data_IF_619798177484
#
_entry.id   IF_619798177484
#
_cell.length_a   1.000
_cell.length_b   1.000
_cell.length_c   1.000
_cell.angle_alpha   90.00
_cell.angle_beta   90.00
_cell.angle_gamma   90.00
#
_symmetry.space_group_name_H-M   'P 1'
#
loop_
_entity.id
_entity.type
_entity.pdbx_description
1 polymer ?
#
# COMPACT_ATOMS: atom_id res chain seq x y z
N UNK A 1 -12.73 1.32 23.08
CA UNK A 1 -11.38 1.94 22.44
C UNK A 1 -11.30 1.94 20.92
N UNK A 2 -10.95 2.44 20.52
CA UNK A 2 -10.14 2.42 18.93
C UNK A 2 -9.63 0.93 18.69
N UNK A 3 -8.60 0.61 19.92
CA UNK A 3 -8.28 -0.83 19.44
C UNK A 3 -9.19 -2.04 19.43
N UNK A 4 -9.98 -2.05 19.75
CA UNK A 4 -10.95 -3.36 19.82
C UNK A 4 -11.88 -2.97 18.32
N UNK A 5 -11.51 -2.21 17.36
CA UNK A 5 -12.29 -2.59 16.22
C UNK A 5 -11.82 -3.26 14.95
N UNK A 6 -12.62 -4.09 14.25
CA UNK A 6 -12.25 -4.48 13.08
C UNK A 6 -12.63 -3.85 11.93
N UNK A 7 -11.65 -4.09 10.93
CA UNK A 7 -12.02 -3.37 9.59
C UNK A 7 -13.27 -2.53 9.09
N UNK A 8 -14.52 -3.31 9.35
CA UNK A 8 -15.30 -3.42 8.99
C UNK A 8 -15.83 -2.36 10.11
N UNK A 9 -15.68 -2.14 10.98
CA UNK A 9 -15.92 -1.13 12.04
C UNK A 9 -15.48 -0.11 12.27
N UNK A 10 -14.10 -0.07 11.31
CA UNK A 10 -13.60 1.33 11.20
C UNK A 10 -14.13 1.90 9.90
N UNK A 11 -14.69 1.18 9.31
CA UNK A 11 -15.37 1.72 7.81
C UNK A 11 -16.27 2.10 8.03
N UNK A 12 -17.01 1.81 9.03
CA UNK A 12 -18.53 2.13 9.43
C UNK A 12 -18.42 3.37 10.23
N UNK A 13 -17.48 3.51 11.24
CA UNK A 13 -17.05 5.05 12.02
C UNK A 13 -16.73 5.74 10.90
N UNK A 14 -15.87 5.69 9.80
CA UNK A 14 -15.34 6.63 9.14
C UNK A 14 -16.26 6.87 7.97
N UNK A 15 -17.72 6.17 7.73
CA UNK A 15 -18.99 6.76 7.02
C UNK A 15 -19.70 7.58 7.20
N UNK A 16 -19.77 7.24 9.06
CA UNK A 16 -20.67 8.25 10.16
C UNK A 16 -20.03 9.41 9.87
N UNK A 17 -18.65 9.64 10.32
CA UNK A 17 -18.24 10.31 10.59
C UNK A 17 -16.67 10.82 9.84
N UNK A 18 -16.54 11.21 9.08
CA UNK A 18 -14.40 10.83 8.13
C UNK A 18 -13.88 11.82 9.05
N UNK A 19 -14.18 12.30 9.76
CA UNK A 19 -13.22 12.78 11.13
C UNK A 19 -13.14 12.06 12.43
N UNK A 20 -13.62 11.14 12.45
CA UNK A 20 -13.93 10.00 13.68
C UNK A 20 -12.38 9.08 13.71
N UNK A 21 -11.99 8.67 13.09
CA UNK A 21 -10.46 7.91 12.81
C UNK A 21 -9.25 8.32 12.41
N UNK A 22 -8.16 9.10 12.98
CA UNK A 22 -7.03 9.83 12.58
C UNK A 22 -6.34 8.04 11.76
N UNK A 23 -6.05 8.99 10.43
CA UNK A 23 -5.26 7.87 10.19
C UNK A 23 -3.70 8.53 9.85
N UNK A 24 -3.16 7.44 9.86
CA UNK A 24 -1.25 7.93 9.69
C UNK A 24 -0.83 7.01 8.76
N UNK A 25 0.51 7.55 7.91
CA UNK A 25 1.39 6.72 6.98
C UNK A 25 2.59 7.27 7.55
N UNK A 26 3.84 6.74 6.30
CA UNK A 26 5.03 6.61 6.06
C UNK A 26 5.01 7.74 5.28
N UNK A 27 4.41 7.88 4.41
CA UNK A 27 4.27 8.79 3.31
C UNK A 27 3.51 10.05 3.24
N UNK A 28 4.12 10.58 2.23
CA UNK A 28 3.36 12.60 2.56
C UNK A 28 1.81 12.09 1.51
N UNK A 29 0.98 13.20 1.94
CA UNK A 29 -0.29 13.02 1.81
C UNK A 29 0.02 12.86 -0.46
N UNK A 30 -0.80 12.30 -0.64
CA UNK A 30 -0.97 11.75 -2.28
C UNK A 30 -0.40 10.91 -2.73
N UNK A 31 0.62 10.31 -1.69
CA UNK A 31 1.58 8.84 -1.95
C UNK A 31 1.06 7.60 -1.68
N UNK A 32 1.71 6.52 -1.72
CA UNK A 32 1.20 5.14 -1.77
C UNK A 32 0.95 4.83 -0.08
N UNK A 33 1.14 5.23 0.73
CA UNK A 33 0.09 4.51 2.04
C UNK A 33 -1.25 5.47 1.99
N UNK A 34 -1.43 7.12 1.80
CA UNK A 34 -2.25 7.57 1.38
C UNK A 34 -3.63 6.89 0.56
N UNK A 35 -2.98 6.78 -0.78
CA UNK A 35 -3.51 5.97 -1.57
C UNK A 35 -4.04 4.82 -1.48
N UNK A 36 -3.49 4.15 -0.72
CA UNK A 36 -3.50 2.48 -0.15
C UNK A 36 -5.02 2.62 0.68
N UNK A 37 -4.91 3.90 1.60
CA UNK A 37 -5.92 4.20 2.72
C UNK A 37 -7.52 4.32 1.86
N UNK A 38 -7.38 5.21 0.10
CA UNK A 38 -8.20 5.81 0.05
C UNK A 38 -8.67 4.99 -0.93
N UNK A 39 -8.44 3.66 -1.12
CA UNK A 39 -8.78 2.92 -1.98
C UNK A 39 -9.88 1.79 -1.21
N UNK A 40 -9.58 1.69 0.16
CA UNK A 40 -10.17 0.64 1.59
C UNK A 40 -11.31 1.51 1.24
N UNK A 41 -10.62 2.58 1.87
CA UNK A 41 -12.38 3.86 2.19
C UNK A 41 -13.37 3.71 0.57
N UNK A 42 -12.96 3.73 -0.72
CA UNK A 42 -13.76 3.85 -1.28
C UNK A 42 -14.27 2.44 -1.42
N UNK A 43 -13.51 1.37 -1.68
CA UNK A 43 -14.21 -0.01 -2.29
C UNK A 43 -15.50 -0.56 -0.73
N UNK A 44 -15.08 0.49 0.48
CA UNK A 44 -15.67 0.10 1.98
C UNK A 44 -17.06 1.36 1.54
N UNK A 45 -17.50 1.59 0.33
CA UNK A 45 -18.38 2.79 0.15
C UNK A 45 -18.70 4.07 0.73
N UNK A 46 -17.38 4.88 1.43
CA UNK A 46 -16.78 6.18 1.83
C UNK A 46 -17.13 6.71 0.44
N UNK A 47 -18.09 8.02 0.58
CA UNK A 47 -18.58 8.84 -0.29
C UNK A 47 -17.62 10.25 -0.09
N UNK A 48 -17.71 10.57 0.93
CA UNK A 48 -16.74 11.35 1.55
C UNK A 48 -15.01 11.59 1.68
N UNK A 49 -14.55 11.13 1.03
CA UNK A 49 -12.84 10.68 1.18
C UNK A 49 -12.07 11.68 1.13
N UNK A 50 -12.48 12.77 0.71
CA UNK A 50 -11.53 14.17 0.78
C UNK A 50 -11.67 14.75 2.25
N UNK A 51 -12.93 14.01 3.24
CA UNK A 51 -13.27 14.74 4.56
C UNK A 51 -11.77 13.48 5.56
N UNK A 52 -11.87 12.96 5.03
CA UNK A 52 -11.01 11.56 5.45
C UNK A 52 -9.69 12.23 5.70
N UNK A 53 -9.44 11.88 7.53
CA UNK A 53 -8.74 12.13 8.44
C UNK A 53 -6.59 11.61 7.85
N UNK A 54 -5.66 12.05 7.46
CA UNK A 54 -4.69 11.56 6.95
C UNK A 54 -3.44 12.54 7.30
N UNK A 55 -2.39 11.56 7.53
CA UNK A 55 -1.16 12.77 7.99
C UNK A 55 0.02 12.20 7.73
N UNK A 56 0.92 12.06 6.76
CA UNK A 56 1.89 11.59 6.80
C UNK A 56 3.22 12.09 7.66
N UNK A 57 3.86 10.77 7.88
CA UNK A 57 5.35 10.72 8.62
C UNK A 57 6.26 10.49 8.38
N UNK A 58 6.96 11.41 7.38
CA UNK A 58 8.02 11.28 6.44
C UNK A 58 9.40 10.54 7.32
N UNK A 59 9.15 11.09 8.32
CA UNK A 59 10.87 10.65 9.33
C UNK A 59 10.40 9.22 9.72
N UNK A 60 9.79 8.44 9.53
CA UNK A 60 9.50 6.84 9.98
C UNK A 60 8.71 6.78 11.39
N UNK A 61 8.47 7.87 12.01
CA UNK A 61 7.75 8.55 13.30
C UNK A 61 6.15 7.50 13.66
N UNK A 62 5.83 7.07 12.50
CA UNK A 62 3.80 7.04 12.38
C UNK A 62 4.15 5.82 13.41
N UNK A 63 5.12 4.67 13.77
CA UNK A 63 4.53 3.53 14.30
C UNK A 63 4.64 4.21 15.70
N UNK A 64 5.33 4.97 16.76
CA UNK A 64 5.47 5.28 17.56
C UNK A 64 4.03 6.60 17.98
N UNK A 65 3.49 7.36 16.81
CA UNK A 65 2.47 8.43 16.82
C UNK A 65 1.09 7.03 17.20
N UNK A 66 1.30 5.75 16.44
CA UNK A 66 0.22 4.88 16.72
C UNK A 66 0.07 4.20 18.28
N UNK A 67 1.68 3.93 18.74
CA UNK A 67 1.52 3.32 19.81
C UNK A 67 1.62 4.91 21.02
N UNK A 68 1.67 5.77 20.47
CA UNK A 68 1.67 6.73 21.53
C UNK A 68 0.13 7.60 21.67
N UNK A 69 -0.95 6.83 20.77
CA UNK A 69 -2.42 7.35 20.69
C UNK A 69 -2.81 8.44 20.13
N UNK A 70 -1.82 8.98 19.16
CA UNK A 70 -1.42 10.50 18.46
C UNK A 70 -2.76 10.04 16.73
N UNK A 71 -2.37 8.71 16.50
CA UNK A 71 -2.95 8.60 15.41
C UNK A 71 -3.67 6.99 16.27
N UNK A 72 -4.94 6.79 14.97
CA UNK A 72 -5.81 5.29 15.49
C UNK A 72 -5.68 4.24 14.67
N UNK A 73 -5.04 4.39 13.34
CA UNK A 73 -4.54 3.01 12.30
C UNK A 73 -3.74 4.08 11.76
N UNK A 74 -2.49 2.92 11.05
CA UNK A 74 -1.64 3.43 9.91
C UNK A 74 -2.32 2.13 8.93
N UNK A 75 -1.48 3.21 7.84
CA UNK A 75 -1.70 2.42 6.20
C UNK A 75 0.01 2.59 6.32
N UNK A 76 0.13 1.17 5.78
CA UNK A 76 1.89 1.41 5.82
C UNK A 76 2.33 -0.24 4.92
N UNK A 77 3.51 -0.38 4.84
CA UNK A 77 3.89 -1.88 4.31
C UNK A 77 3.91 -3.18 5.24
N UNK A 78 3.93 -3.94 4.59
CA UNK A 78 3.52 -5.26 5.87
C UNK A 78 4.84 -5.28 6.53
N UNK A 79 6.42 -4.97 5.70
CA UNK A 79 7.69 -4.97 6.61
C UNK A 79 7.92 -4.24 7.28
N UNK A 80 7.30 -2.86 7.67
CA UNK A 80 7.41 -1.87 8.22
C UNK A 80 6.54 -2.26 9.54
N UNK A 81 5.92 -3.03 9.90
CA UNK A 81 4.84 -3.39 11.27
C UNK A 81 5.11 -4.69 11.64
N UNK A 82 5.45 -5.80 10.70
CA UNK A 82 5.70 -7.27 11.10
C UNK A 82 6.25 -7.21 12.19
N UNK A 83 7.54 -6.86 12.47
CA UNK A 83 7.90 -6.73 14.04
C UNK A 83 7.07 -6.46 15.00
N UNK A 84 6.03 -5.73 15.64
CA UNK A 84 5.19 -5.31 16.11
C UNK A 84 3.72 -5.73 15.85
N UNK A 85 3.85 -6.35 15.12
CA UNK A 85 2.26 -7.24 15.21
C UNK A 85 3.07 -9.09 15.93
N UNK A 86 4.28 -9.32 16.02
CA UNK A 86 4.63 -10.55 16.56
C UNK A 86 4.79 -10.02 18.24
N UNK A 87 5.14 -9.00 18.30
CA UNK A 87 5.23 -8.45 19.81
C UNK A 87 4.14 -8.33 20.39
N UNK A 88 3.18 -8.44 19.69
CA UNK A 88 1.98 -8.03 19.90
C UNK A 88 0.65 -6.63 20.42
N UNK A 89 2.20 -5.45 19.68
CA UNK A 89 1.79 -4.30 20.18
C UNK A 89 0.77 -3.69 19.16
N UNK A 90 0.61 -4.28 18.33
CA UNK A 90 -0.04 -3.78 16.81
C UNK A 90 -0.40 -4.82 16.40
N UNK A 91 -1.61 -4.70 15.54
CA UNK A 91 -2.52 -5.99 15.17
C UNK A 91 -2.95 -5.35 13.88
N UNK A 92 -3.02 -6.10 12.51
CA UNK A 92 -3.18 -5.82 11.99
C UNK A 92 -4.98 -5.93 11.31
N UNK A 93 -5.70 -4.67 10.99
CA UNK A 93 -6.62 -5.29 10.14
C UNK A 93 -7.12 -5.28 8.86
N UNK A 94 -6.27 -5.41 7.71
CA UNK A 94 -6.43 -6.31 6.70
C UNK A 94 -5.16 -5.74 6.06
N UNK A 95 -4.60 -6.53 5.26
CA UNK A 95 -3.91 -6.21 4.03
C UNK A 95 -4.69 -6.70 2.46
N UNK A 96 -4.29 -5.09 1.76
CA UNK A 96 -4.42 -5.08 0.53
C UNK A 96 -4.12 -6.22 -0.62
N UNK A 97 -3.85 -7.45 -0.24
CA UNK A 97 -3.68 -8.44 -1.63
C UNK A 97 -4.81 -9.59 -1.92
N UNK A 98 -4.68 -9.54 -2.50
CA UNK A 98 -6.12 -10.75 -3.23
C UNK A 98 -6.00 -11.53 -2.24
N UNK A 99 -5.35 -12.08 -1.69
CA UNK A 99 -5.07 -13.37 -1.23
C UNK A 99 -4.31 -13.42 -0.35
N UNK A 100 -4.32 -14.36 1.27
CA UNK A 100 -3.29 -13.79 2.29
C UNK A 100 -1.46 -14.24 1.55
N UNK A 101 -0.84 -13.68 2.14
CA UNK A 101 0.48 -13.80 1.68
C UNK A 101 1.40 -13.93 2.64
N UNK A 102 2.93 -14.64 1.89
CA UNK A 102 4.10 -14.36 3.05
C UNK A 102 4.26 -16.14 3.60
N UNK A 103 4.34 -15.83 5.42
CA UNK A 103 4.39 -16.91 5.92
C UNK A 103 4.47 -16.55 7.22
N UNK A 104 4.25 -17.16 8.26
CA UNK A 104 4.31 -17.22 9.74
C UNK A 104 3.31 -16.45 10.20
N UNK A 105 3.39 -15.14 10.67
CA UNK A 105 2.23 -14.28 11.40
C UNK A 105 1.81 -13.70 10.14
N UNK A 106 2.57 -13.52 9.12
CA UNK A 106 2.06 -12.87 8.07
C UNK A 106 0.80 -13.76 7.14
N UNK A 107 0.95 -14.67 7.18
CA UNK A 107 -0.35 -15.67 6.23
C UNK A 107 -1.08 -15.68 7.21
N UNK A 108 -1.02 -15.15 8.66
CA UNK A 108 -2.51 -15.31 9.70
C UNK A 108 -3.07 -13.65 9.35
N UNK A 109 -2.28 -12.90 9.02
CA UNK A 109 -3.00 -12.03 8.38
C UNK A 109 -4.04 -11.67 7.22
N UNK A 110 -5.83 -10.98 8.06
CA UNK A 110 -6.98 -11.73 6.99
C UNK A 110 -6.53 -10.29 5.85
N UNK A 111 -7.30 -10.75 4.43
CA UNK A 111 -7.33 -9.69 3.35
C UNK A 111 -8.73 -8.98 3.22
N UNK A 112 -8.33 -7.70 3.33
CA UNK A 112 -9.71 -6.78 2.73
C UNK A 112 -10.94 -7.56 2.50
N UNK A 113 -10.33 -8.12 0.99
CA UNK A 113 -11.45 -9.16 0.31
C UNK A 113 -12.21 -10.22 1.07
N UNK A 114 -11.45 -10.67 2.24
CA UNK A 114 -11.97 -11.88 3.28
C UNK A 114 -13.00 -11.54 4.26
N UNK A 115 -12.91 -9.88 4.33
CA UNK A 115 -13.81 -9.33 4.97
C UNK A 115 -15.12 -8.62 4.25
N UNK A 116 -15.09 -8.69 2.78
CA UNK A 116 -15.88 -8.27 2.46
C UNK A 116 -15.59 -6.89 1.88
N UNK A 117 -14.82 -6.59 1.73
CA UNK A 117 -13.94 -4.95 1.11
C UNK A 117 -13.26 -5.20 -0.22
N UNK A 118 -13.58 -5.21 -1.49
CA UNK A 118 -13.01 -5.25 -2.65
C UNK A 118 -11.87 -4.12 -2.90
N UNK A 119 -10.73 -4.43 -2.05
CA UNK A 119 -9.70 -3.82 -2.32
C UNK A 119 -8.10 -4.26 -2.47
N UNK A 120 -7.64 -4.48 -3.83
CA UNK A 120 -6.24 -4.49 -3.88
C UNK A 120 -5.50 -3.12 -3.93
N UNK A 121 -4.07 -2.99 -3.43
CA UNK A 121 -3.16 -2.14 -3.39
C UNK A 121 -1.68 -3.19 -3.71
N UNK A 122 -0.87 -2.92 -4.80
CA UNK A 122 0.54 -3.19 -4.83
C UNK A 122 1.66 -1.79 -4.34
N UNK A 123 2.02 -2.33 -3.12
CA UNK A 123 3.35 -1.38 -3.15
C UNK A 123 4.34 -1.91 -3.91
N UNK A 124 4.48 -1.73 -5.92
CA UNK A 124 5.10 -2.02 -7.02
C UNK A 124 6.59 -1.22 -6.35
N UNK A 125 7.94 -1.85 -6.90
CA UNK A 125 9.00 -1.17 -7.52
C UNK A 125 9.38 -1.23 -8.63
N UNK A 126 9.92 -0.23 -9.16
CA UNK A 126 10.47 -0.10 -10.67
C UNK A 126 11.82 0.74 -11.10
N UNK A 127 12.33 -0.39 -12.39
CA UNK A 127 13.34 0.41 -12.55
C UNK A 127 13.35 1.38 -13.96
N UNK A 128 13.57 2.89 -13.85
CA UNK A 128 13.16 3.55 -14.92
C UNK A 128 14.76 3.94 -15.41
N UNK A 129 15.00 4.21 -16.45
CA UNK A 129 15.83 4.31 -17.40
C UNK A 129 15.83 5.94 -17.86
N UNK A 130 17.04 6.90 -18.21
CA UNK A 130 16.90 7.85 -19.01
C UNK A 130 16.12 7.93 -20.45
N UNK A 131 15.11 9.38 -20.29
CA UNK A 131 14.87 9.41 -21.57
C UNK A 131 15.43 8.86 -23.20
N UNK A 132 14.90 8.56 -24.03
CA UNK A 132 16.06 7.98 -25.58
C UNK A 132 17.21 7.34 -25.14
N UNK A 133 16.98 6.68 -24.36
CA UNK A 133 17.78 5.52 -23.71
C UNK A 133 18.16 4.58 -25.27
N UNK A 134 19.05 4.33 -25.75
CA UNK A 134 19.58 3.46 -26.87
C UNK A 134 18.76 2.05 -26.68
N UNK A 135 18.55 1.26 -27.41
CA UNK A 135 17.45 -0.01 -27.48
C UNK A 135 18.83 -1.35 -27.10
N UNK A 136 19.73 -1.23 -27.68
CA UNK A 136 20.68 -1.59 -26.96
C UNK A 136 21.09 -1.59 -25.62
N UNK A 137 20.85 -0.50 -24.84
CA UNK A 137 20.84 -0.79 -23.58
C UNK A 137 19.79 -1.37 -22.44
N UNK A 138 18.39 -0.89 -23.74
CA UNK A 138 17.05 -1.54 -22.80
C UNK A 138 17.19 -2.67 -22.88
N UNK A 139 17.55 -3.22 -23.85
CA UNK A 139 17.82 -4.83 -24.15
C UNK A 139 18.46 -5.36 -23.37
N UNK A 140 19.51 -4.50 -22.72
CA UNK A 140 20.89 -5.40 -21.74
C UNK A 140 20.31 -5.38 -20.51
N UNK A 141 19.64 -4.23 -19.88
CA UNK A 141 19.07 -4.14 -18.86
C UNK A 141 17.84 -4.98 -18.35
N UNK A 142 16.73 -5.21 -19.10
CA UNK A 142 15.76 -5.67 -19.55
C UNK A 142 15.81 -7.67 -19.48
N UNK A 143 16.94 -8.09 -20.34
CA UNK A 143 17.65 -8.94 -20.04
C UNK A 143 18.16 -9.33 -18.52
N UNK A 144 19.14 -8.36 -18.30
CA UNK A 144 19.88 -8.22 -16.81
C UNK A 144 18.53 -8.32 -15.69
N UNK A 145 17.92 -7.56 -15.79
CA UNK A 145 16.79 -7.70 -14.59
C UNK A 145 16.23 -9.29 -14.87
N UNK A 146 15.74 -9.46 -16.01
CA UNK A 146 14.64 -10.89 -15.75
C UNK A 146 15.82 -12.36 -15.38
N UNK A 147 17.10 -12.05 -15.50
CA UNK A 147 18.38 -13.26 -15.57
C UNK A 147 18.33 -12.99 -13.69
N UNK A 148 18.21 -11.40 -12.92
CA UNK A 148 18.42 -11.45 -11.73
C UNK A 148 17.22 -12.04 -11.26
N UNK A 149 15.91 -11.90 -11.48
CA UNK A 149 15.14 -12.00 -10.56
C UNK A 149 14.85 -13.39 -10.52
N UNK A 150 15.57 -14.36 -11.37
CA UNK A 150 15.59 -16.04 -11.34
C UNK A 150 16.58 -16.60 -9.95
N UNK A 151 17.28 -15.85 -9.74
CA UNK A 151 18.17 -15.82 -9.13
C UNK A 151 18.05 -16.09 -7.92
N UNK A 152 19.06 -17.48 -6.56
CA UNK A 152 18.57 -17.60 -5.44
C UNK A 152 18.52 -16.14 -4.56
N UNK A 153 19.57 -15.71 -5.01
CA UNK A 153 19.55 -14.77 -3.71
C UNK A 153 18.92 -13.75 -4.07
N UNK A 154 17.96 -13.31 -4.97
CA UNK A 154 16.85 -12.43 -5.40
C UNK A 154 15.71 -13.23 -4.58
N UNK A 155 15.53 -14.30 -4.71
CA UNK A 155 14.73 -14.91 -4.05
C UNK A 155 14.43 -14.81 -2.30
N UNK A 156 15.58 -15.22 -2.38
CA UNK A 156 16.19 -15.05 -0.65
C UNK A 156 15.99 -13.52 0.21
N UNK A 157 16.55 -12.48 -0.86
CA UNK A 157 16.25 -10.69 -1.35
C UNK A 157 14.48 -10.64 -0.35
N UNK A 158 13.63 -11.40 -1.50
CA UNK A 158 12.63 -10.58 -1.36
C UNK A 158 11.80 -11.65 0.12
N UNK A 159 12.01 -12.69 0.29
CA UNK A 159 11.48 -13.33 1.64
C UNK A 159 11.93 -12.60 2.62
N UNK A 160 13.37 -12.02 2.86
CA UNK A 160 13.74 -10.83 3.75
C UNK A 160 13.12 -9.91 3.92
N UNK A 161 12.77 -9.56 2.95
CA UNK A 161 11.62 -8.19 3.00
C UNK A 161 10.04 -8.20 3.25
N UNK A 162 9.88 -8.88 2.61
CA UNK A 162 7.98 -9.76 2.63
C UNK A 162 8.18 -9.53 1.44
N UNK A 163 8.60 -9.60 -0.06
CA UNK A 163 8.59 -9.05 -1.22
C UNK A 163 7.71 -10.61 -1.95
N UNK A 164 6.56 -10.06 -2.71
CA UNK A 164 6.09 -10.83 -3.51
C UNK A 164 6.94 -10.76 -5.36
N UNK A 165 7.10 -11.91 -5.42
CA UNK A 165 8.11 -12.15 -7.15
C UNK A 165 6.84 -12.04 -7.92
N UNK A 166 6.95 -10.68 -8.40
CA UNK A 166 5.67 -10.63 -9.52
C UNK A 166 7.06 -9.13 -10.77
N UNK A 167 7.72 -9.66 -11.52
CA UNK A 167 8.31 -9.45 -12.31
C UNK A 167 7.47 -8.80 -13.69
N UNK A 168 7.25 -7.78 -13.92
CA UNK A 168 7.01 -7.43 -15.22
C UNK A 168 7.99 -6.77 -16.31
N UNK A 169 8.26 -7.33 -17.82
CA UNK A 169 9.23 -6.95 -18.85
C UNK A 169 8.35 -5.34 -19.00
N UNK A 170 9.28 -5.19 -19.93
CA UNK A 170 9.18 -3.23 -20.40
C UNK A 170 7.63 -3.03 -21.01
N UNK A 171 7.05 -3.72 -22.19
CA UNK A 171 6.23 -3.40 -22.70
C UNK A 171 5.05 -3.73 -21.08
N UNK A 172 5.23 -5.08 -20.41
CA UNK A 172 3.96 -5.09 -19.54
C UNK A 172 4.12 -4.23 -18.59
N UNK A 173 5.39 -3.49 -17.83
CA UNK A 173 5.50 -2.35 -16.76
C UNK A 173 5.07 -1.20 -17.29
N UNK A 174 5.16 -0.77 -18.78
CA UNK A 174 4.97 0.63 -19.22
C UNK A 174 2.56 0.19 -19.47
N UNK A 175 2.21 -0.69 -19.49
CA UNK A 175 0.56 -1.10 -19.75
C UNK A 175 0.56 -1.02 -17.88
N UNK A 176 0.83 -1.53 -17.15
CA UNK A 176 1.02 -1.62 -16.06
C UNK A 176 0.92 -0.24 -15.16
N UNK A 177 1.73 0.94 -15.54
CA UNK A 177 1.78 2.23 -15.20
C UNK A 177 0.57 3.15 -15.79
N UNK A 178 0.44 2.81 -17.07
CA UNK A 178 -1.03 3.70 -17.44
C UNK A 178 -1.93 3.71 -16.82
N UNK A 179 -2.43 2.32 -16.43
CA UNK A 179 -3.81 1.53 -15.51
C UNK A 179 -3.22 2.30 -14.16
N UNK A 180 -2.45 2.29 -13.98
CA UNK A 180 -1.97 2.71 -11.92
C UNK A 180 -2.06 4.47 -12.30
N UNK A 181 -1.53 5.07 -13.14
CA UNK A 181 -1.65 6.42 -13.58
C UNK A 181 -3.06 6.62 -13.34
N UNK A 182 -3.69 6.43 -14.80
CA UNK A 182 -5.47 6.47 -14.67
C UNK A 182 -5.84 6.52 -13.31
N UNK A 183 -5.88 5.60 -12.71
CA UNK A 183 -6.30 5.02 -11.27
C UNK A 183 -6.23 5.58 -10.25
N UNK A 184 -5.27 6.08 -10.36
CA UNK A 184 -4.14 7.43 -9.15
C UNK A 184 -5.46 8.32 -9.52
N UNK A 185 -4.54 8.66 -11.04
CA UNK A 185 -5.63 10.23 -11.00
C UNK A 185 -6.88 10.53 -10.89
N UNK A 186 -7.60 9.81 -11.11
CA UNK A 186 -9.29 9.83 -11.11
C UNK A 186 -9.57 9.91 -9.02
N UNK A 187 -8.22 8.84 -8.19
CA UNK A 187 -8.83 8.80 -7.06
C UNK A 187 -8.22 10.18 -6.35
N UNK A 188 -6.94 10.75 -6.83
CA UNK A 188 -6.42 11.98 -6.24
C UNK A 188 -6.94 12.81 -6.49
N UNK A 189 -7.92 13.11 -7.79
CA UNK A 189 -8.88 14.44 -8.46
C UNK A 189 -9.88 14.33 -7.50
N UNK A 190 -10.21 13.11 -6.79
CA UNK A 190 -11.75 13.19 -5.88
C UNK A 190 -11.71 13.77 -4.87
N UNK A 191 -10.46 13.54 -4.07
CA UNK A 191 -9.80 14.33 -2.45
C UNK A 191 -9.14 16.03 -2.85
N UNK A 192 -9.24 16.38 -4.24
CA UNK A 192 -8.44 17.32 -4.54
C UNK A 192 -7.50 17.40 -4.32
N UNK A 193 -6.12 16.50 -4.84
CA UNK A 193 -5.15 16.72 -4.95
C UNK A 193 -4.77 16.83 -6.16
N UNK A 194 -5.31 16.63 -7.27
CA UNK A 194 -5.09 17.16 -8.74
C UNK A 194 -5.97 18.18 -9.13
N UNK A 195 -5.78 18.76 -9.63
CA UNK A 195 -6.62 19.80 -10.61
C UNK A 195 -6.90 18.91 -12.01
N UNK A 196 -8.45 19.01 -12.11
CA UNK A 196 -9.03 18.16 -13.31
C UNK A 196 -8.32 19.52 -14.92
N UNK A 197 -8.00 19.16 -15.31
CA UNK A 197 -7.38 19.90 -16.78
C UNK A 197 -8.63 20.09 -17.58
#
# INVERSE_FOLDING_TARGET
RSSDLNLNQVMEALREDPGSVRVGGTSSVGSMDHVQFLKVAQAAGIEALDQLSYTGFEDGRVLAQLLGGHVDIVSAGIGDVVGLVESGDVRVLGITAEQRVGSGIVAEMPTCIEQGIDATFYNWRGIFGPKDMPEEALEFWESTLSDLVQTQEWTDTCKRYGWDMDYLGREEFESFLADVNEEYAVLLEEVGLLESE
#
